data_IF_461416683744
#
_entry.id   IF_461416683744
#
_cell.length_a   1.000
_cell.length_b   1.000
_cell.length_c   1.000
_cell.angle_alpha   90.00
_cell.angle_beta   90.00
_cell.angle_gamma   90.00
#
_symmetry.space_group_name_H-M   'P 1'
#
loop_
_entity.id
_entity.type
_entity.pdbx_description
1 polymer ?
#
# COMPACT_ATOMS: atom_id res chain seq x y z
N UNK A 1 1.44 -0.44 -9.94
CA UNK A 1 1.73 0.09 -8.54
C UNK A 1 0.87 -0.74 -7.37
N UNK A 2 1.71 -0.67 -6.49
CA UNK A 2 0.96 -0.95 -5.15
C UNK A 2 1.01 0.26 -4.09
N UNK A 3 -0.18 0.33 -3.95
CA UNK A 3 -0.51 1.59 -2.82
C UNK A 3 -1.09 0.86 -1.39
N UNK A 4 -0.05 1.21 -0.76
CA UNK A 4 -0.01 -0.28 0.75
C UNK A 4 -0.02 1.01 1.93
N UNK A 5 -0.57 -0.12 3.29
CA UNK A 5 -0.66 0.79 4.22
C UNK A 5 -2.07 0.52 5.11
N UNK A 6 -2.29 0.68 6.40
CA UNK A 6 -2.83 0.04 7.29
C UNK A 6 -4.47 1.01 7.06
N UNK A 7 -5.21 0.08 7.44
CA UNK A 7 -6.74 1.08 7.23
C UNK A 7 -6.73 2.32 7.65
N UNK A 8 -7.47 3.40 6.98
CA UNK A 8 -7.31 4.79 7.66
C UNK A 8 -5.99 5.73 7.10
N UNK A 9 -5.13 5.23 6.74
CA UNK A 9 -3.89 5.52 6.47
C UNK A 9 -3.69 6.76 5.27
N UNK A 10 -5.00 7.21 4.66
CA UNK A 10 -5.03 7.97 3.88
C UNK A 10 -4.40 7.81 2.10
N UNK A 11 -4.06 5.88 2.38
CA UNK A 11 -3.89 5.37 0.93
C UNK A 11 -4.55 6.12 -0.29
N UNK A 12 -6.17 6.03 0.00
CA UNK A 12 -7.23 6.59 -1.44
C UNK A 12 -6.86 8.49 -1.64
N UNK A 13 -6.48 8.66 -0.74
CA UNK A 13 -5.94 9.93 -0.95
C UNK A 13 -5.12 10.57 -1.31
N UNK A 14 -3.70 9.86 -1.12
CA UNK A 14 -2.23 9.84 -1.80
C UNK A 14 -2.59 9.43 -3.18
N UNK A 15 -3.17 8.42 -3.44
CA UNK A 15 -3.98 7.48 -4.83
C UNK A 15 -4.62 8.23 -5.41
N UNK A 16 -5.06 9.73 -5.28
CA UNK A 16 -5.49 10.45 -6.17
C UNK A 16 -5.36 11.05 -7.33
N UNK A 17 -5.91 11.08 -8.32
CA UNK A 17 -5.45 11.66 -9.87
C UNK A 17 -5.56 13.13 -9.32
N UNK A 18 -4.74 13.73 -9.96
CA UNK A 18 -4.75 15.35 -10.33
C UNK A 18 -3.18 15.86 -10.51
N UNK A 19 -3.10 17.03 -10.99
CA UNK A 19 -1.83 18.09 -10.70
C UNK A 19 -0.94 17.44 -9.51
N UNK A 20 -0.17 17.50 -9.69
CA UNK A 20 0.97 17.79 -9.36
C UNK A 20 0.87 15.91 -8.16
N UNK A 21 0.01 15.23 -8.09
CA UNK A 21 -0.33 14.55 -7.48
C UNK A 21 0.70 13.07 -7.99
N UNK A 22 0.62 12.13 -6.78
CA UNK A 22 1.81 10.69 -6.99
C UNK A 22 1.92 9.87 -8.52
N UNK A 23 0.15 10.25 -8.53
CA UNK A 23 -0.07 9.01 -9.55
C UNK A 23 0.46 9.69 -11.19
N UNK A 24 0.30 11.03 -11.29
CA UNK A 24 1.12 11.70 -12.18
C UNK A 24 2.73 11.94 -12.60
N UNK A 25 3.04 12.32 -11.23
CA UNK A 25 4.97 11.23 -11.33
C UNK A 25 5.18 10.15 -11.62
N UNK A 26 4.52 9.61 -11.91
CA UNK A 26 4.29 8.02 -12.48
C UNK A 26 3.69 7.70 -13.99
N UNK A 27 2.95 8.37 -14.05
CA UNK A 27 2.22 8.36 -15.53
C UNK A 27 1.12 7.76 -15.39
N UNK A 28 0.19 7.80 -13.88
CA UNK A 28 -0.49 6.56 -13.59
C UNK A 28 -1.98 7.53 -13.50
N UNK A 29 -2.25 8.71 -14.08
CA UNK A 29 -3.43 9.18 -13.38
C UNK A 29 -4.83 8.51 -14.45
N UNK A 30 -4.58 8.42 -15.70
CA UNK A 30 -5.54 7.62 -16.36
C UNK A 30 -5.69 5.54 -16.06
N UNK A 31 -4.83 5.46 -15.01
CA UNK A 31 -4.60 4.10 -15.20
C UNK A 31 -5.56 3.64 -14.13
N UNK A 32 -6.43 2.17 -14.24
CA UNK A 32 -7.28 1.64 -13.66
C UNK A 32 -6.71 1.63 -12.01
N UNK A 33 -7.16 2.05 -11.32
CA UNK A 33 -7.22 1.68 -9.72
C UNK A 33 -8.03 0.79 -9.05
N UNK A 34 -7.32 -0.02 -8.78
CA UNK A 34 -8.06 -1.71 -8.05
C UNK A 34 -8.25 -1.99 -6.32
N UNK A 35 -9.41 -1.16 -6.11
CA UNK A 35 -9.75 -1.42 -4.44
C UNK A 35 -10.50 -2.41 -4.13
N UNK A 36 -10.69 -3.52 -3.16
CA UNK A 36 -11.52 -4.12 -3.17
C UNK A 36 -12.66 -3.60 -2.18
N UNK A 37 -12.49 -2.24 -1.13
CA UNK A 37 -13.43 -2.13 -0.46
C UNK A 37 -14.24 -1.03 -1.50
N UNK A 38 -13.74 -0.84 -2.82
CA UNK A 38 -14.75 0.17 -3.75
C UNK A 38 -15.49 -0.84 -4.29
N UNK A 39 -15.25 -2.35 -4.86
CA UNK A 39 -15.69 -3.42 -5.50
C UNK A 39 -16.50 -3.57 -4.43
N UNK A 40 -16.19 -4.18 -3.11
CA UNK A 40 -17.66 -4.46 -2.35
C UNK A 40 -18.82 -3.74 -1.99
N UNK A 41 -18.73 -2.30 -2.11
CA UNK A 41 -19.35 -1.39 -1.96
C UNK A 41 -19.80 -0.99 -3.16
N UNK A 42 -20.13 -1.51 -4.57
CA UNK A 42 -20.14 -1.38 -5.67
C UNK A 42 -21.70 -2.77 -5.78
N UNK A 43 -20.91 -3.77 -5.94
CA UNK A 43 -21.90 -5.04 -5.41
C UNK A 43 -22.97 -4.63 -4.65
N UNK A 44 -22.09 -4.30 -3.21
CA UNK A 44 -24.17 -3.98 -2.69
C UNK A 44 -25.07 -3.15 -2.70
N UNK A 45 -24.36 -1.79 -3.90
CA UNK A 45 -25.10 -1.14 -4.52
C UNK A 45 -25.80 -1.90 -5.58
N UNK A 46 -25.38 -3.00 -6.38
CA UNK A 46 -26.40 -3.56 -7.26
C UNK A 46 -26.90 -4.74 -6.52
N UNK A 47 -27.07 -5.09 -5.17
CA UNK A 47 -27.65 -5.83 -4.51
C UNK A 47 -27.41 -6.90 -4.29
N UNK A 48 -26.29 -7.03 -3.95
CA UNK A 48 -25.38 -8.28 -3.05
C UNK A 48 -25.60 -7.46 -1.52
N UNK A 49 -25.75 -8.88 -0.87
CA UNK A 49 -25.83 -8.27 0.77
C UNK A 49 -24.67 -8.16 1.34
N UNK A 50 -24.65 -6.98 2.19
CA UNK A 50 -23.53 -6.75 3.04
C UNK A 50 -23.29 -7.81 3.81
N UNK A 51 -21.84 -8.04 3.97
CA UNK A 51 -20.83 -9.02 4.82
C UNK A 51 -19.62 -9.26 4.14
N UNK A 52 -19.68 -10.46 5.07
CA UNK A 52 -18.00 -11.43 4.52
C UNK A 52 -18.02 -12.51 3.13
N UNK A 53 -19.26 -12.43 2.75
CA UNK A 53 -18.98 -13.05 1.49
C UNK A 53 -18.71 -11.92 0.02
N UNK A 54 -19.89 -11.44 0.52
CA UNK A 54 -19.34 -10.25 -0.56
C UNK A 54 -17.63 -9.12 -0.59
N UNK A 55 -17.37 -9.04 1.00
CA UNK A 55 -15.73 -8.47 0.69
C UNK A 55 -14.62 -9.59 0.06
N UNK A 56 -15.20 -11.19 0.56
CA UNK A 56 -14.39 -11.94 -0.49
C UNK A 56 -14.54 -12.15 -1.93
N UNK A 57 -16.03 -12.03 -2.59
CA UNK A 57 -16.15 -11.96 -3.50
C UNK A 57 -15.31 -10.81 -4.21
N UNK A 58 -15.41 -9.29 -3.87
CA UNK A 58 -14.83 -8.47 -4.36
C UNK A 58 -13.32 -8.42 -3.92
N UNK A 59 -12.62 -9.28 -3.10
CA UNK A 59 -10.99 -9.29 -3.32
C UNK A 59 -10.84 -9.97 -3.98
N UNK A 60 -11.46 -11.55 -4.21
CA UNK A 60 -10.91 -12.26 -5.54
C UNK A 60 -11.34 -11.80 -6.50
N UNK A 61 -12.16 -10.76 -6.65
CA UNK A 61 -11.74 -9.95 -8.13
C UNK A 61 -11.21 -9.25 -8.80
N UNK A 62 -10.68 -8.27 -7.41
CA UNK A 62 -9.90 -7.53 -7.76
C UNK A 62 -8.33 -8.38 -7.91
N UNK A 63 -8.56 -9.81 -7.22
CA UNK A 63 -6.70 -10.11 -7.57
C UNK A 63 -7.32 -11.03 -8.90
N UNK A 64 -7.98 -11.15 -9.17
CA UNK A 64 -8.04 -12.07 -10.62
C UNK A 64 -7.81 -10.88 -12.10
N UNK A 65 -7.96 -9.62 -11.50
CA UNK A 65 -8.49 -8.52 -12.91
C UNK A 65 -6.91 -7.76 -12.39
N UNK A 66 -6.51 -7.67 -11.03
CA UNK A 66 -4.82 -7.30 -11.18
C UNK A 66 -3.59 -8.26 -11.93
N UNK A 67 -4.38 -9.46 -11.94
CA UNK A 67 -3.68 -10.73 -12.56
C UNK A 67 -3.67 -11.11 -13.86
N UNK A 68 -4.70 -10.25 -14.46
CA UNK A 68 -5.21 -10.55 -15.40
C UNK A 68 -4.41 -9.03 -16.47
N UNK A 69 -4.16 -7.67 -15.96
CA UNK A 69 -4.05 -6.91 -16.20
C UNK A 69 -2.71 -6.94 -16.25
N UNK A 70 -1.75 -7.53 -15.30
CA UNK A 70 -0.53 -7.88 -15.24
C UNK A 70 0.25 -8.77 -16.44
N UNK A 71 -0.91 -9.57 -16.88
CA UNK A 71 -0.33 -10.88 -17.72
C UNK A 71 -0.59 -10.27 -19.72
N UNK A 72 -1.55 -9.09 -19.45
CA UNK A 72 -2.21 -8.42 -20.54
C UNK A 72 -0.70 -6.95 -20.56
N UNK A 73 -0.24 -7.15 -20.25
CA UNK A 73 0.91 -5.62 -20.12
C UNK A 73 0.08 -4.50 -20.01
N UNK A 74 -0.70 -4.58 -19.21
CA UNK A 74 -1.10 -3.07 -19.00
C UNK A 74 -0.87 -2.79 -17.60
N UNK A 75 -0.34 -1.23 -17.57
CA UNK A 75 -0.60 -0.81 -16.31
C UNK A 75 -1.67 -0.39 -15.49
N UNK A 76 -1.39 -1.13 -14.36
CA UNK A 76 -2.38 -0.90 -12.94
C UNK A 76 -1.78 -0.43 -11.63
N UNK A 77 -3.09 -0.43 -11.10
CA UNK A 77 -2.55 -0.09 -9.52
C UNK A 77 -3.61 -0.65 -8.66
N UNK A 78 -3.20 -1.18 -7.46
CA UNK A 78 -3.84 -1.75 -6.43
C UNK A 78 -3.94 -1.15 -5.18
N UNK A 79 -4.92 -0.91 -4.92
CA UNK A 79 -5.04 -0.60 -3.06
C UNK A 79 -5.01 -1.51 -2.28
N UNK A 80 -3.93 -1.73 -1.12
CA UNK A 80 -3.80 -2.81 -0.06
C UNK A 80 -3.52 -2.38 1.03
N UNK A 81 -3.69 -3.42 2.04
CA UNK A 81 -3.64 -3.08 3.30
C UNK A 81 -2.63 -3.75 3.72
N UNK A 82 -1.87 -4.59 2.45
CA UNK A 82 -0.05 -5.42 2.52
C UNK A 82 0.13 -6.02 3.44
N UNK A 83 -1.29 -6.70 4.25
CA UNK A 83 -1.90 -7.70 5.44
C UNK A 83 -0.96 -9.35 5.13
N UNK A 84 -0.96 -9.53 4.15
CA UNK A 84 -1.14 -10.77 3.56
C UNK A 84 0.32 -10.43 2.21
N UNK A 85 0.56 -12.13 2.14
CA UNK A 85 1.91 -12.57 1.17
C UNK A 85 1.70 -12.45 -0.20
N UNK A 86 0.01 -12.69 -0.69
CA UNK A 86 -0.49 -12.98 -2.15
C UNK A 86 -0.01 -12.24 -3.37
N UNK A 87 0.41 -11.07 -2.84
CA UNK A 87 0.90 -10.63 -4.50
C UNK A 87 2.37 -10.83 -4.29
N UNK A 88 3.19 -11.18 -3.57
CA UNK A 88 4.58 -11.57 -3.92
C UNK A 88 5.14 -12.31 -5.03
N UNK A 89 4.02 -13.69 -5.61
CA UNK A 89 4.19 -14.05 -7.01
C UNK A 89 4.12 -13.21 -7.46
N UNK A 90 3.26 -12.28 -8.06
CA UNK A 90 2.96 -11.38 -8.54
C UNK A 90 3.68 -10.58 -8.87
N UNK A 91 4.16 -9.63 -8.06
CA UNK A 91 5.08 -8.89 -8.43
C UNK A 91 6.52 -9.22 -8.80
N UNK A 92 6.90 -10.91 -8.92
CA UNK A 92 8.08 -11.39 -9.31
C UNK A 92 7.66 -12.08 -10.57
N UNK A 93 6.47 -11.97 -11.00
CA UNK A 93 5.94 -12.42 -12.35
C UNK A 93 6.06 -10.69 -13.13
N UNK A 94 5.35 -9.84 -12.20
CA UNK A 94 5.70 -8.48 -13.17
C UNK A 94 7.06 -8.38 -13.43
N UNK A 95 7.84 -7.92 -12.88
CA UNK A 95 9.21 -7.72 -12.82
C UNK A 95 9.72 -8.95 -13.98
N UNK A 96 9.74 -10.03 -13.90
CA UNK A 96 10.42 -11.15 -14.96
C UNK A 96 9.56 -10.56 -16.14
N UNK A 97 8.32 -9.60 -16.38
CA UNK A 97 7.89 -9.17 -17.73
C UNK A 97 8.23 -7.94 -18.40
N UNK A 98 9.27 -7.66 -17.40
CA UNK A 98 9.84 -5.98 -17.78
C UNK A 98 8.79 -4.97 -17.22
N UNK A 99 8.00 -5.30 -16.08
CA UNK A 99 7.37 -4.15 -15.57
C UNK A 99 8.22 -3.15 -14.80
N UNK A 100 8.04 -2.06 -14.90
CA UNK A 100 8.66 -0.75 -13.73
C UNK A 100 7.50 -1.36 -12.88
N UNK A 101 7.85 -1.43 -11.55
CA UNK A 101 7.03 -1.71 -10.76
C UNK A 101 7.61 -0.49 -9.69
N UNK A 102 6.62 -0.34 -8.61
CA UNK A 102 6.38 1.01 -7.86
C UNK A 102 5.80 0.68 -6.78
N UNK A 103 6.08 0.49 -5.30
CA UNK A 103 5.76 1.07 -4.17
C UNK A 103 5.18 2.06 -3.72
N UNK A 104 4.10 2.20 -2.70
CA UNK A 104 3.60 4.05 -1.88
C UNK A 104 3.19 2.77 -1.16
N UNK A 105 3.81 3.05 0.51
CA UNK A 105 3.30 2.72 1.64
C UNK A 105 2.87 3.93 2.36
N UNK A 106 2.00 3.99 2.86
CA UNK A 106 1.48 4.96 3.85
C UNK A 106 1.59 4.37 5.15
N UNK A 107 2.28 4.76 5.81
CA UNK A 107 2.26 4.31 7.40
C UNK A 107 1.57 5.28 8.44
N UNK A 108 1.36 4.17 9.37
CA UNK A 108 0.57 4.70 10.38
C UNK A 108 1.75 4.59 11.51
N UNK A 109 2.18 5.36 12.70
CA UNK A 109 3.19 5.06 13.27
C UNK A 109 2.41 4.19 14.66
N UNK A 110 1.01 4.22 14.72
CA UNK A 110 0.30 3.01 15.54
C UNK A 110 -0.99 2.54 15.19
N UNK A 111 -1.39 1.54 15.44
CA UNK A 111 -2.52 0.95 14.76
C UNK A 111 -4.03 1.71 15.64
N UNK A 112 -3.51 2.35 16.84
CA UNK A 112 -4.41 2.99 17.36
C UNK A 112 -4.86 3.89 16.83
N UNK A 113 -4.33 4.80 15.49
CA UNK A 113 -4.66 5.58 14.82
C UNK A 113 -5.45 5.40 13.65
N UNK A 114 -5.21 4.07 13.08
CA UNK A 114 -6.22 2.81 12.49
C UNK A 114 -7.72 3.05 13.02
N UNK A 115 -7.80 2.81 14.30
CA UNK A 115 -8.63 2.40 14.82
C UNK A 115 -9.55 3.77 15.09
N UNK A 116 -9.01 4.95 15.31
CA UNK A 116 -9.76 6.02 15.40
C UNK A 116 -10.17 6.77 14.05
N UNK A 117 -9.08 6.50 13.19
CA UNK A 117 -9.76 6.85 11.59
C UNK A 117 -10.91 6.24 10.98
N UNK A 118 -10.88 4.70 11.30
CA UNK A 118 -11.87 4.07 10.95
C UNK A 118 -13.11 4.63 11.52
N UNK A 119 -13.10 4.67 13.03
CA UNK A 119 -14.59 5.12 14.05
C UNK A 119 -14.77 6.81 12.84
N UNK A 120 -14.08 7.84 12.80
CA UNK A 120 -14.72 8.47 12.35
C UNK A 120 -15.10 8.20 10.47
N UNK A 121 -14.66 7.68 9.81
CA UNK A 121 -15.25 7.35 8.48
C UNK A 121 -16.30 6.46 8.64
N UNK A 122 -16.81 5.52 9.66
CA UNK A 122 -18.31 4.63 10.25
C UNK A 122 -18.88 6.29 10.11
N UNK A 123 -18.91 7.50 10.96
CA UNK A 123 -19.52 8.09 11.62
C UNK A 123 -20.07 8.97 10.32
N UNK A 124 -19.01 9.00 9.26
CA UNK A 124 -19.20 9.61 7.91
C UNK A 124 -20.20 9.03 7.25
N UNK A 125 -20.70 7.64 7.20
CA UNK A 125 -21.14 7.04 6.19
C UNK A 125 -19.88 5.84 6.01
N UNK A 126 -19.32 5.67 6.15
CA UNK A 126 -17.94 4.88 5.37
C UNK A 126 -18.10 3.53 6.08
N UNK A 127 -17.09 2.66 5.21
CA UNK A 127 -17.32 0.88 5.90
C UNK A 127 -16.43 0.84 6.85
N UNK A 128 -16.85 0.00 8.37
CA UNK A 128 -16.37 -0.49 9.14
C UNK A 128 -15.47 -1.77 9.25
N UNK A 129 -14.27 -1.58 10.03
CA UNK A 129 -12.99 -2.46 10.10
C UNK A 129 -13.39 -3.42 11.31
N UNK A 130 -13.88 -4.81 12.22
CA UNK A 130 -13.62 -4.68 13.07
C UNK A 130 -12.20 -4.50 13.76
N UNK A 131 -12.57 -3.91 15.22
CA UNK A 131 -11.53 -3.61 15.92
C UNK A 131 -9.96 -4.71 16.21
N UNK A 132 -10.39 -5.75 16.52
CA UNK A 132 -9.44 -6.84 16.94
C UNK A 132 -8.54 -7.36 15.20
N UNK A 133 -9.36 -7.06 14.34
CA UNK A 133 -8.48 -7.18 12.98
C UNK A 133 -7.16 -5.97 12.79
N UNK A 134 -7.47 -4.51 13.23
CA UNK A 134 -6.82 -3.50 12.79
C UNK A 134 -5.02 -3.65 13.53
N UNK A 135 -4.67 -4.34 15.08
CA UNK A 135 -3.70 -4.55 15.24
C UNK A 135 -2.59 -5.36 14.88
N UNK A 136 -3.07 -7.04 14.36
CA UNK A 136 -2.70 -8.10 13.51
C UNK A 136 -2.67 -7.31 12.16
N UNK A 137 -3.34 -6.82 11.20
CA UNK A 137 -3.19 -6.29 9.71
C UNK A 137 -2.09 -5.09 9.74
N UNK A 138 -2.15 -4.52 10.78
CA UNK A 138 -0.89 -3.32 11.27
C UNK A 138 0.59 -3.74 11.35
N UNK A 139 0.61 -4.96 11.74
CA UNK A 139 1.55 -5.75 12.15
C UNK A 139 2.25 -6.58 10.42
N UNK A 140 1.22 -6.91 10.53
CA UNK A 140 1.43 -7.73 9.03
C UNK A 140 1.77 -6.94 8.13
N UNK A 141 1.22 -5.59 7.97
CA UNK A 141 1.67 -5.27 6.91
C UNK A 141 3.09 -4.19 6.84
N UNK A 142 3.53 -3.93 7.80
CA UNK A 142 4.55 -3.53 8.04
C UNK A 142 5.72 -4.87 7.71
N UNK A 143 5.62 -5.66 8.10
CA UNK A 143 6.46 -6.79 7.96
C UNK A 143 6.32 -7.66 6.02
N UNK A 144 5.55 -6.99 5.63
CA UNK A 144 5.32 -7.42 4.34
C UNK A 144 6.26 -5.48 3.50
N UNK A 145 6.07 -4.56 4.20
CA UNK A 145 6.30 -3.52 3.83
C UNK A 145 8.10 -4.03 3.48
N UNK A 146 8.66 -4.58 4.50
CA UNK A 146 10.13 -5.19 4.69
C UNK A 146 10.65 -6.05 3.07
N UNK A 147 9.93 -6.90 2.97
CA UNK A 147 9.60 -7.86 1.44
C UNK A 147 9.67 -6.81 0.23
N UNK A 148 8.46 -6.13 0.35
CA UNK A 148 8.12 -5.06 -0.99
C UNK A 148 8.98 -4.49 -1.48
N UNK A 149 9.18 -3.61 -0.26
CA UNK A 149 10.11 -2.44 -0.30
C UNK A 149 11.33 -2.99 -0.43
N UNK A 150 12.05 -3.39 -0.22
CA UNK A 150 13.36 -4.14 -0.93
C UNK A 150 12.99 -4.77 -2.07
N UNK A 151 12.49 -5.26 -2.98
CA UNK A 151 12.23 -5.63 -4.28
C UNK A 151 11.52 -4.62 -5.39
N UNK A 152 10.74 -3.51 -5.18
CA UNK A 152 9.71 -2.88 -6.10
C UNK A 152 11.04 -1.76 -6.25
N UNK A 153 11.03 -1.65 -7.56
CA UNK A 153 11.65 -0.49 -8.36
C UNK A 153 12.16 0.97 -7.76
N UNK A 154 10.73 1.02 -7.24
CA UNK A 154 10.40 2.40 -7.36
C UNK A 154 9.68 2.57 -5.96
N UNK A 155 10.16 2.75 -4.50
CA UNK A 155 9.79 2.80 -3.27
C UNK A 155 9.45 4.09 -2.51
N UNK A 156 8.27 4.56 -2.38
CA UNK A 156 7.98 5.70 -1.39
C UNK A 156 7.43 5.26 0.02
N UNK A 157 7.79 5.70 1.07
CA UNK A 157 7.15 5.40 2.23
C UNK A 157 7.02 6.77 2.95
N UNK A 158 5.93 7.03 3.08
CA UNK A 158 5.14 8.26 3.55
C UNK A 158 4.54 7.82 4.88
N UNK A 159 5.13 8.81 6.52
CA UNK A 159 4.36 8.78 7.62
C UNK A 159 3.01 9.92 7.21
N UNK A 160 1.63 9.06 7.41
CA UNK A 160 0.39 10.18 7.52
C UNK A 160 -0.14 10.03 9.06
N UNK A 161 1.26 10.30 9.92
CA UNK A 161 0.23 10.16 11.83
C UNK A 161 -0.39 11.47 12.16
N UNK A 162 0.42 12.69 11.77
CA UNK A 162 0.22 13.75 11.88
C UNK A 162 -1.51 14.68 11.31
N UNK A 163 -1.70 14.02 10.45
CA UNK A 163 -3.05 14.31 9.99
C UNK A 163 -3.39 15.34 9.80
N UNK A 164 -3.16 16.68 10.55
CA UNK A 164 -3.21 18.29 9.58
C UNK A 164 -2.12 18.27 8.97
N UNK A 165 -1.08 17.87 9.11
CA UNK A 165 0.42 18.89 8.40
C UNK A 165 0.28 17.92 7.07
N UNK A 166 -0.25 16.79 6.40
CA UNK A 166 -0.47 15.84 5.74
C UNK A 166 0.92 14.96 5.74
N UNK A 167 0.83 13.76 4.47
CA UNK A 167 1.95 12.91 5.11
C UNK A 167 3.25 13.37 4.54
N UNK A 168 4.17 12.90 5.84
CA UNK A 168 6.13 13.39 5.58
C UNK A 168 6.46 12.39 5.08
N UNK A 169 7.19 12.25 4.12
CA UNK A 169 8.20 11.31 3.39
C UNK A 169 9.58 11.41 4.28
N UNK A 170 9.02 10.17 4.53
CA UNK A 170 10.48 9.01 5.13
C UNK A 170 11.41 8.40 4.30
N UNK A 171 10.97 7.77 3.22
CA UNK A 171 11.81 7.50 2.23
C UNK A 171 11.31 7.06 0.81
N UNK A 172 12.32 7.86 -0.11
CA UNK A 172 12.33 8.01 -1.68
C UNK A 172 13.01 7.08 -1.81
N UNK A 173 12.64 5.99 -2.91
CA UNK A 173 13.96 4.81 -3.46
C UNK A 173 13.77 5.23 -5.41
N UNK A 174 14.33 5.87 -5.87
CA UNK A 174 14.06 5.63 -6.99
C UNK A 174 15.19 5.15 -8.02
N UNK A 175 14.93 4.80 -9.26
CA UNK A 175 15.95 4.68 -10.44
C UNK A 175 17.28 5.80 -10.45
N UNK A 176 16.86 7.11 -10.16
CA UNK A 176 17.56 8.17 -10.12
C UNK A 176 18.35 8.91 -9.00
N UNK A 177 17.16 8.56 -7.81
CA UNK A 177 18.13 8.80 -6.33
C UNK A 177 17.75 8.15 -5.22
N UNK A 178 18.25 7.96 -3.75
CA UNK A 178 17.53 7.11 -2.75
C UNK A 178 17.37 8.72 -1.40
N UNK A 179 16.67 8.62 -0.81
CA UNK A 179 16.81 9.36 0.32
C UNK A 179 16.00 8.94 1.22
N UNK A 180 16.53 9.02 2.04
CA UNK A 180 15.73 8.57 3.66
C UNK A 180 16.35 9.31 5.07
N UNK A 181 15.31 9.86 5.58
CA UNK A 181 15.14 10.75 6.58
C UNK A 181 15.46 10.34 7.96
N UNK A 182 16.91 10.02 7.60
CA UNK A 182 17.54 9.15 9.21
C UNK A 182 17.12 9.65 10.36
N UNK A 183 16.71 11.24 10.86
CA UNK A 183 16.15 11.55 11.72
C UNK A 183 15.02 11.48 12.37
N UNK A 184 14.49 11.77 11.51
CA UNK A 184 12.96 11.53 11.25
C UNK A 184 12.99 9.87 11.79
N UNK A 185 13.15 8.58 11.14
CA UNK A 185 13.32 7.67 11.25
C UNK A 185 13.66 6.91 12.67
N UNK A 186 15.21 7.68 13.11
CA UNK A 186 15.69 7.60 14.48
C UNK A 186 14.27 7.73 15.61
N UNK A 187 13.08 9.00 15.47
CA UNK A 187 12.18 9.64 16.44
C UNK A 187 11.39 8.56 16.23
N UNK A 188 10.99 7.43 14.86
CA UNK A 188 9.88 6.43 15.01
C UNK A 188 9.67 5.51 16.30
N UNK A 189 8.10 5.21 16.67
CA UNK A 189 8.19 4.26 17.32
C UNK A 189 9.47 2.75 16.81
N UNK A 190 9.38 2.09 18.06
CA UNK A 190 10.25 0.86 17.79
C UNK A 190 10.13 -0.06 16.78
N UNK A 191 8.73 -0.64 16.07
CA UNK A 191 8.59 -1.62 15.60
C UNK A 191 8.71 -0.87 13.96
N UNK A 192 7.67 0.64 14.02
CA UNK A 192 8.05 1.16 12.60
C UNK A 192 9.27 1.14 12.21
N UNK A 193 10.29 1.54 13.05
CA UNK A 193 11.49 1.93 12.25
C UNK A 193 12.31 0.97 12.14
N UNK A 194 11.76 -0.27 12.94
CA UNK A 194 12.79 -2.10 12.51
C UNK A 194 12.53 -1.78 11.20
N UNK A 195 10.96 -1.86 11.08
CA UNK A 195 10.52 -2.39 9.43
C UNK A 195 11.52 -1.39 8.26
N UNK A 196 11.59 0.02 8.87
CA UNK A 196 12.42 0.50 7.46
C UNK A 196 13.91 0.19 7.68
N UNK A 197 14.10 -0.10 8.26
CA UNK A 197 15.50 -0.39 8.78
C UNK A 197 15.73 -1.80 7.83
N UNK A 198 14.72 -2.76 8.41
CA UNK A 198 15.11 -4.56 7.61
C UNK A 198 14.92 -4.02 6.37
N UNK A 199 14.03 -2.85 5.83
CA UNK A 199 13.84 -2.50 4.28
C UNK A 199 14.80 -2.30 3.60
N UNK A 200 15.21 -1.01 4.42
CA UNK A 200 16.75 -0.78 3.72
C UNK A 200 17.61 -1.75 3.50
N UNK A 201 18.13 -2.28 4.98
CA UNK A 201 19.01 -3.30 5.21
C UNK A 201 19.17 -4.55 3.71
N UNK A 202 17.72 -5.27 4.08
CA UNK A 202 17.53 -6.05 2.78
C UNK A 202 17.62 -5.35 1.02
N UNK A 203 17.22 -4.47 1.20
CA UNK A 203 17.71 -4.05 -0.36
C UNK A 203 18.81 -4.11 -0.81
N UNK A 204 19.57 -3.27 0.45
CA UNK A 204 21.10 -3.27 -0.07
C UNK A 204 21.70 -4.68 0.03
N UNK A 205 21.55 -5.71 0.38
CA UNK A 205 21.96 -7.10 0.52
C UNK A 205 21.66 -7.73 -1.18
N UNK A 206 20.04 -7.14 -1.36
CA UNK A 206 20.09 -7.81 -3.15
C UNK A 206 20.59 -6.79 -3.80
N UNK A 207 20.92 -5.56 -3.73
CA UNK A 207 21.94 -4.56 -4.75
C UNK A 207 23.21 -5.32 -4.78
N UNK A 208 23.81 -5.47 -3.62
CA UNK A 208 25.20 -6.49 -3.48
C UNK A 208 25.25 -8.19 -3.47
N UNK A 209 24.12 -8.50 -3.79
CA UNK A 209 24.38 -9.56 -4.07
C UNK A 209 23.70 -10.12 -5.63
N UNK A 210 23.93 -8.81 -6.58
CA UNK A 210 23.06 -9.29 -8.12
C UNK A 210 21.96 -9.92 -8.35
N UNK A 211 21.02 -9.96 -7.09
CA UNK A 211 20.00 -10.59 -7.20
C UNK A 211 18.73 -9.33 -7.61
N UNK A 212 18.93 -8.52 -7.85
CA UNK A 212 18.10 -7.45 -8.29
C UNK A 212 17.84 -7.70 -9.55
#
# INVERSE_FOLDING_TARGET
MIVAGPNGAGKTTIAAPGPGGLLELFGLDATERLNADDEAAARVAAGDAPGPETQLAAARAIDARLAEAVEAGRSVLVETVLSSEKYRPLLERARARGYRTALVYVALQHHLLSAKRVKLRVAAGGHDVPADRLAPRWKRSLENLVWFGARADAVYVLDNSAGASGPALLVAITPEADYADRDFIAMLPQRLRDALQAMLAERKALRESGTY
#
